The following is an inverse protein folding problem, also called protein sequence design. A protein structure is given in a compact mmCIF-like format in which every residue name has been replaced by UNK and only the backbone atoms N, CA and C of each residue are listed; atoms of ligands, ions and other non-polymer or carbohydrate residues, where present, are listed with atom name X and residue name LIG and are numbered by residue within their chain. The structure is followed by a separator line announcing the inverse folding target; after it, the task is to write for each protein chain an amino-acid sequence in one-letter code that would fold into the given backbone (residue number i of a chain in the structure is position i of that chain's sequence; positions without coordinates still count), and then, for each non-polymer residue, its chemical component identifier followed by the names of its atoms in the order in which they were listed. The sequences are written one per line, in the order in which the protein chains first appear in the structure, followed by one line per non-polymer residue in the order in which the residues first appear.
data_IF_736949774535
#
_entry.id   IF_736949774535
#
_cell.length_a   1.000
_cell.length_b   1.000
_cell.length_c   1.000
_cell.angle_alpha   90.00
_cell.angle_beta   90.00
_cell.angle_gamma   90.00
#
_symmetry.space_group_name_H-M   'P 1'
#
loop_
_entity.id
_entity.type
_entity.pdbx_description
1 polymer ?
#
# COMPACT_ATOMS: atom_id res chain seq x y z
N UNK A 1 14.12 -19.38 19.56
CA UNK A 1 12.99 -19.78 20.47
C UNK A 1 12.14 -18.95 20.19
N UNK A 2 10.51 -19.44 20.40
CA UNK A 2 9.87 -18.77 20.19
C UNK A 2 8.62 -19.15 21.37
N UNK A 3 7.59 -18.10 22.08
CA UNK A 3 6.72 -18.48 23.13
C UNK A 3 5.80 -16.97 22.62
N UNK A 4 4.18 -18.09 22.86
CA UNK A 4 3.13 -17.54 23.16
C UNK A 4 2.25 -17.69 24.13
N UNK A 5 2.53 -16.23 24.75
CA UNK A 5 1.32 -16.61 26.33
C UNK A 5 0.41 -15.14 26.20
N UNK A 6 -0.56 -15.86 26.87
CA UNK A 6 -2.31 -15.09 27.26
C UNK A 6 -2.47 -14.62 28.49
N UNK A 7 -2.81 -13.95 28.85
CA UNK A 7 -3.05 -13.09 30.31
C UNK A 7 -4.73 -13.07 29.99
N UNK A 8 -5.29 -13.18 30.81
CA UNK A 8 -6.79 -13.22 30.75
C UNK A 8 -7.37 -12.66 32.56
N UNK A 9 -8.39 -11.98 32.93
CA UNK A 9 -8.52 -11.42 34.05
C UNK A 9 -9.84 -11.17 33.65
N UNK A 10 -10.80 -10.46 34.95
CA UNK A 10 -12.04 -9.64 34.29
C UNK A 10 -12.09 -8.54 33.63
N UNK A 11 -11.12 -7.81 33.14
CA UNK A 11 -10.57 -6.20 32.73
C UNK A 11 -10.02 -6.61 31.43
N UNK A 12 -9.33 -7.62 31.37
CA UNK A 12 -7.93 -7.39 30.49
C UNK A 12 -7.92 -8.68 29.55
N UNK A 13 -7.28 -9.04 28.59
CA UNK A 13 -7.56 -10.48 27.27
C UNK A 13 -6.26 -9.67 26.90
N UNK A 14 -5.01 -9.95 27.03
CA UNK A 14 -3.90 -9.37 26.53
C UNK A 14 -2.79 -10.94 26.17
N UNK A 15 -2.02 -10.69 25.01
CA UNK A 15 -1.25 -11.47 23.69
C UNK A 15 0.05 -11.28 24.21
N UNK A 16 1.53 -12.08 24.80
CA UNK A 16 2.30 -11.72 24.66
C UNK A 16 3.24 -12.69 24.30
N UNK A 17 4.29 -12.20 23.28
CA UNK A 17 5.23 -13.47 22.27
C UNK A 17 6.69 -12.85 22.41
N UNK A 18 7.32 -13.67 22.58
CA UNK A 18 8.72 -13.52 22.59
C UNK A 18 9.01 -14.20 21.35
N UNK A 19 10.54 -13.53 20.78
CA UNK A 19 11.00 -14.47 19.66
C UNK A 19 12.37 -14.18 19.27
N UNK A 20 13.10 -15.77 19.46
CA UNK A 20 14.90 -14.99 19.29
C UNK A 20 15.24 -15.70 17.92
N UNK A 21 15.83 -14.77 17.13
CA UNK A 21 16.30 -15.29 15.65
C UNK A 21 17.68 -14.76 16.16
N UNK A 22 18.60 -15.50 16.03
CA UNK A 22 20.23 -15.33 15.98
C UNK A 22 20.49 -14.38 17.31
N UNK A 23 21.22 -13.33 17.24
CA UNK A 23 21.57 -12.16 17.79
C UNK A 23 19.75 -10.94 18.28
N UNK A 24 19.11 -11.18 17.66
CA UNK A 24 18.09 -10.13 17.93
C UNK A 24 16.70 -11.08 18.74
N UNK A 25 16.13 -9.88 19.24
CA UNK A 25 15.37 -10.26 20.37
C UNK A 25 13.95 -9.60 19.97
N UNK A 26 12.85 -10.14 19.49
CA UNK A 26 11.76 -9.23 19.35
C UNK A 26 10.28 -10.07 20.00
N UNK A 27 10.07 -8.99 20.75
CA UNK A 27 8.75 -9.50 21.89
C UNK A 27 7.53 -8.62 21.06
N UNK A 28 6.86 -9.14 21.28
CA UNK A 28 5.34 -8.47 20.18
C UNK A 28 4.29 -8.15 21.33
N UNK A 29 3.46 -7.53 22.06
CA UNK A 29 2.64 -7.98 23.35
C UNK A 29 1.46 -6.45 22.61
N UNK A 30 0.07 -7.15 22.94
CA UNK A 30 -1.07 -6.57 22.55
C UNK A 30 -2.73 -6.83 23.57
N UNK A 31 -3.67 -6.33 23.00
CA UNK A 31 -5.30 -6.70 23.52
C UNK A 31 -5.57 -8.28 22.49
N UNK A 32 -5.49 -9.16 23.08
CA UNK A 32 -5.87 -10.44 22.01
C UNK A 32 -6.64 -10.11 21.11
N UNK A 33 -6.89 -10.59 19.81
CA UNK A 33 -7.49 -10.13 18.67
C UNK A 33 -6.91 -8.46 17.75
N UNK A 34 -5.47 -8.19 18.75
CA UNK A 34 -5.02 -6.99 17.87
C UNK A 34 -3.61 -7.48 17.09
N UNK A 35 -3.01 -6.34 16.65
CA UNK A 35 -1.54 -6.81 16.07
C UNK A 35 -0.46 -6.68 17.14
N UNK A 36 -0.86 -5.73 17.88
CA UNK A 36 -0.41 -5.65 19.20
C UNK A 36 0.99 -4.37 19.05
N UNK A 37 1.48 -4.28 19.69
CA UNK A 37 2.90 -3.68 19.55
C UNK A 37 4.19 -4.66 19.36
N UNK A 38 5.31 -4.00 18.64
CA UNK A 38 6.15 -4.87 18.25
C UNK A 38 7.41 -3.98 18.63
N UNK A 39 8.25 -4.57 19.59
CA UNK A 39 10.03 -4.23 19.87
C UNK A 39 10.71 -4.96 19.67
N UNK A 40 11.75 -4.89 19.09
CA UNK A 40 13.26 -5.26 18.46
C UNK A 40 14.39 -5.17 18.97
N UNK A 41 15.20 -5.81 19.86
CA UNK A 41 16.64 -5.80 20.30
C UNK A 41 17.72 -6.70 20.16
N UNK A 42 18.88 -6.48 19.17
CA UNK A 42 19.79 -6.74 19.01
C UNK A 42 21.04 -7.01 19.94
N UNK A 43 21.67 -8.04 20.44
CA UNK A 43 22.58 -8.09 21.10
C UNK A 43 24.35 -8.34 20.44
N UNK A 44 25.31 -8.29 21.15
CA UNK A 44 26.36 -9.04 20.99
C UNK A 44 26.70 -10.55 19.88
N UNK A 45 25.74 -11.01 20.94
CA UNK A 45 25.87 -12.63 20.62
C UNK A 45 24.54 -13.16 21.02
N UNK A 46 24.58 -14.44 20.14
CA UNK A 46 23.00 -14.93 20.64
C UNK A 46 23.02 -15.53 21.88
N UNK A 47 24.33 -16.25 22.28
CA UNK A 47 24.30 -16.68 24.35
C UNK A 47 23.72 -15.30 24.99
N UNK A 48 23.75 -14.34 24.54
CA UNK A 48 23.74 -13.10 25.67
C UNK A 48 21.84 -13.04 25.42
N UNK A 49 21.72 -12.95 23.82
CA UNK A 49 20.26 -12.82 23.47
C UNK A 49 19.36 -13.44 24.14
N UNK A 50 19.47 -14.81 24.31
CA UNK A 50 19.03 -16.23 24.35
C UNK A 50 18.61 -15.95 26.27
N UNK A 51 19.98 -15.60 26.64
CA UNK A 51 19.83 -15.81 28.38
C UNK A 51 18.54 -14.50 28.93
N UNK A 52 18.63 -13.43 27.92
CA UNK A 52 17.43 -12.08 27.98
C UNK A 52 16.49 -12.59 27.74
N UNK A 53 16.31 -13.41 26.76
CA UNK A 53 14.78 -14.04 26.46
C UNK A 53 14.12 -14.52 27.59
N UNK A 54 15.19 -15.76 28.25
CA UNK A 54 14.63 -16.88 28.96
C UNK A 54 14.19 -15.51 30.25
N UNK A 55 14.89 -14.76 30.61
CA UNK A 55 14.34 -13.86 31.97
C UNK A 55 13.13 -13.61 31.88
N UNK A 56 13.26 -12.86 30.28
CA UNK A 56 11.76 -12.23 30.13
C UNK A 56 10.63 -12.77 29.75
N UNK A 57 10.76 -14.13 29.58
CA UNK A 57 9.56 -15.41 29.42
C UNK A 57 9.27 -15.38 30.92
N UNK A 58 10.41 -16.18 31.64
CA UNK A 58 10.28 -16.52 33.41
C UNK A 58 9.48 -15.39 34.11
N UNK A 59 9.92 -14.15 33.56
CA UNK A 59 9.01 -12.99 34.28
C UNK A 59 7.45 -12.93 33.93
N UNK A 60 7.22 -12.95 32.70
CA UNK A 60 5.75 -12.72 32.46
C UNK A 60 5.00 -14.08 33.08
N UNK A 61 5.72 -15.72 32.62
CA UNK A 61 5.37 -16.59 33.34
C UNK A 61 4.97 -16.50 34.99
N UNK A 62 5.70 -15.71 35.87
CA UNK A 62 5.57 -15.14 37.35
C UNK A 62 4.54 -14.66 37.29
N UNK A 63 4.49 -13.44 36.55
CA UNK A 63 3.11 -12.23 36.44
C UNK A 63 1.37 -13.13 36.00
N UNK A 64 1.48 -14.45 36.11
CA UNK A 64 0.18 -15.33 35.83
C UNK A 64 -0.17 -15.36 33.97
N UNK A 65 1.08 -14.87 33.37
CA UNK A 65 0.82 -15.49 32.00
C UNK A 65 0.62 -16.66 31.71
N UNK A 66 -0.01 -17.48 31.25
CA UNK A 66 0.20 -19.16 31.09
C UNK A 66 0.15 -19.27 29.28
N UNK A 67 0.95 -20.09 29.24
CA UNK A 67 1.48 -20.77 27.55
C UNK A 67 0.30 -21.15 27.25
N UNK A 68 0.48 -20.55 25.20
CA UNK A 68 -0.99 -21.11 24.63
C UNK A 68 -0.38 -22.17 23.75
N UNK A 69 -1.22 -23.36 24.17
CA UNK A 69 -1.22 -24.60 23.27
C UNK A 69 -1.11 -24.43 22.02
N UNK A 70 0.08 -24.43 21.09
CA UNK A 70 0.48 -24.74 19.94
C UNK A 70 0.18 -26.05 19.50
N UNK A 71 -1.24 -27.10 19.07
CA UNK A 71 -1.84 -27.86 18.31
C UNK A 71 -2.52 -27.58 17.54
N UNK A 72 -2.16 -27.85 16.21
CA UNK A 72 -2.77 -28.50 14.93
C UNK A 72 -4.31 -29.34 15.44
N UNK A 73 -5.33 -29.01 14.62
CA UNK A 73 -6.22 -29.12 14.55
C UNK A 73 -6.68 -29.48 13.28
N UNK A 74 -6.76 -30.85 12.06
CA UNK A 74 -7.43 -31.14 11.33
C UNK A 74 -8.82 -31.22 11.22
N UNK A 75 -9.83 -30.88 10.49
CA UNK A 75 -10.73 -31.43 9.94
C UNK A 75 -11.79 -30.77 8.71
N UNK A 76 -11.47 -31.57 7.84
CA UNK A 76 -12.67 -31.59 6.90
C UNK A 76 -13.76 -30.65 6.21
N UNK A 77 -13.43 -30.07 5.17
CA UNK A 77 -13.87 -30.37 3.35
C UNK A 77 -15.22 -29.68 3.83
N UNK A 78 -15.47 -28.72 3.09
CA UNK A 78 -16.78 -28.06 1.97
C UNK A 78 -16.05 -27.30 1.10
N UNK A 79 -16.78 -27.90 -0.35
CA UNK A 79 -16.20 -26.88 -1.11
C UNK A 79 -16.13 -25.64 -1.53
N UNK A 80 -14.94 -25.07 -2.46
CA UNK A 80 -15.42 -23.69 -3.10
C UNK A 80 -15.00 -22.73 -2.76
N UNK A 81 -13.59 -22.08 -2.51
CA UNK A 81 -13.04 -21.00 -2.56
C UNK A 81 -11.85 -21.42 -2.72
N UNK A 82 -10.85 -21.14 -3.84
CA UNK A 82 -9.45 -22.00 -3.43
C UNK A 82 -8.44 -20.46 -2.69
N UNK A 83 -8.27 -20.61 -1.30
CA UNK A 83 -7.09 -20.06 -0.51
C UNK A 83 -6.23 -21.31 -0.50
N UNK A 84 -4.89 -20.71 -1.34
CA UNK A 84 -3.39 -21.53 -1.04
C UNK A 84 -3.65 -21.51 0.26
N UNK A 85 -3.01 -22.83 0.90
CA UNK A 85 -3.22 -23.35 1.99
C UNK A 85 -1.38 -23.00 2.44
N UNK A 86 -1.08 -22.90 3.64
CA UNK A 86 0.02 -22.25 4.41
C UNK A 86 1.11 -22.70 4.08
N UNK A 87 1.24 -24.38 3.87
CA UNK A 87 2.10 -25.44 3.18
C UNK A 87 2.50 -25.32 1.55
N UNK A 88 1.31 -24.77 0.16
CA UNK A 88 1.42 -24.37 -1.09
C UNK A 88 3.24 -24.12 -1.48
N UNK A 89 2.55 -22.23 -0.89
CA UNK A 89 3.98 -21.43 -1.23
C UNK A 89 5.54 -21.47 -0.72
N UNK A 90 5.47 -22.99 -0.11
CA UNK A 90 6.88 -23.13 0.37
C UNK A 90 7.21 -24.23 0.04
N UNK A 91 5.78 -24.85 -0.69
CA UNK A 91 6.66 -26.07 -1.57
C UNK A 91 7.31 -25.49 -3.12
N UNK A 92 6.45 -24.51 -3.88
CA UNK A 92 6.82 -24.09 -4.67
C UNK A 92 7.90 -23.00 -4.81
N UNK A 93 8.39 -22.46 -3.44
CA UNK A 93 9.41 -21.52 -3.77
C UNK A 93 10.82 -22.22 -3.66
N UNK A 94 10.32 -23.95 -2.69
CA UNK A 94 11.67 -24.62 -2.87
C UNK A 94 12.24 -25.21 -4.16
N UNK A 95 11.09 -25.34 -5.17
CA UNK A 95 11.20 -25.80 -6.44
C UNK A 95 12.03 -24.62 -7.21
N UNK A 96 11.75 -23.38 -6.88
CA UNK A 96 12.02 -22.38 -7.44
C UNK A 96 13.92 -22.41 -7.11
N UNK A 97 13.95 -22.14 -5.79
CA UNK A 97 15.39 -22.34 -4.74
C UNK A 97 16.11 -23.05 -5.31
N UNK A 98 15.61 -24.37 -5.76
CA UNK A 98 16.95 -25.36 -6.28
C UNK A 98 16.40 -25.92 -8.01
N UNK A 99 15.50 -24.79 -8.54
CA UNK A 99 15.87 -24.32 -10.05
C UNK A 99 17.02 -24.56 -10.96
N UNK A 100 17.03 -25.54 -11.64
CA UNK A 100 17.91 -25.69 -13.41
C UNK A 100 17.94 -23.90 -14.16
N UNK A 101 16.30 -23.38 -13.89
CA UNK A 101 16.47 -22.87 -14.62
C UNK A 101 15.48 -21.43 -14.20
N UNK A 102 16.36 -21.03 -13.26
CA UNK A 102 16.17 -20.09 -12.25
C UNK A 102 15.17 -19.15 -12.37
N UNK A 103 16.25 -18.27 -13.48
CA UNK A 103 15.42 -17.18 -13.98
C UNK A 103 14.10 -16.68 -14.22
N UNK A 104 14.08 -18.18 -15.29
CA UNK A 104 12.63 -18.86 -16.12
C UNK A 104 11.47 -18.73 -14.93
N UNK A 105 11.87 -19.12 -13.91
CA UNK A 105 10.89 -19.61 -13.00
C UNK A 105 10.57 -18.55 -12.11
N UNK A 106 11.57 -17.80 -12.11
CA UNK A 106 11.53 -16.44 -10.82
C UNK A 106 10.61 -15.79 -12.09
N UNK A 107 10.70 -15.52 -13.30
CA UNK A 107 9.86 -14.73 -13.86
C UNK A 107 8.42 -14.91 -14.11
N UNK A 108 8.36 -16.79 -14.32
CA UNK A 108 6.69 -17.20 -14.18
C UNK A 108 5.99 -16.70 -12.96
N UNK A 109 6.94 -16.67 -11.96
CA UNK A 109 6.25 -16.95 -10.22
C UNK A 109 5.95 -15.05 -10.18
N UNK A 110 6.97 -14.37 -10.14
CA UNK A 110 6.31 -12.56 -10.14
C UNK A 110 5.54 -11.97 -11.39
N UNK A 111 5.44 -12.53 -12.16
CA UNK A 111 4.67 -12.04 -13.56
C UNK A 111 3.36 -11.27 -13.08
N UNK A 112 3.18 -12.01 -11.43
CA UNK A 112 1.52 -10.88 -11.26
C UNK A 112 1.83 -9.75 -10.62
N UNK A 113 3.35 -9.19 -10.83
CA UNK A 113 3.48 -7.37 -10.88
C UNK A 113 3.46 -6.58 -11.83
N UNK A 114 3.40 -7.36 -13.35
CA UNK A 114 2.99 -6.91 -14.27
C UNK A 114 1.44 -6.70 -14.44
N UNK A 115 1.02 -5.73 -13.43
CA UNK A 115 -0.38 -5.90 -13.31
C UNK A 115 -0.88 -4.22 -14.28
N UNK A 116 0.07 -4.03 -15.43
CA UNK A 116 -0.42 -2.94 -16.10
C UNK A 116 -0.18 -3.51 -17.31
N UNK A 117 -0.47 -2.85 -18.71
CA UNK A 117 -0.46 -3.76 -19.59
C UNK A 117 1.00 -3.07 -20.08
N UNK A 118 1.99 -4.00 -20.74
CA UNK A 118 3.21 -3.55 -21.57
C UNK A 118 4.06 -3.90 -20.13
N UNK A 119 4.38 -4.01 -19.13
CA UNK A 119 5.24 -4.74 -17.91
C UNK A 119 5.62 -5.64 -18.02
N UNK A 120 4.89 -6.65 -18.65
CA UNK A 120 5.35 -8.15 -18.52
C UNK A 120 6.87 -8.09 -19.32
N UNK A 121 7.33 -7.32 -20.18
CA UNK A 121 8.57 -7.71 -20.10
C UNK A 121 9.85 -7.21 -19.10
N UNK A 122 9.09 -6.08 -18.49
CA UNK A 122 10.00 -5.69 -17.54
C UNK A 122 10.16 -6.81 -16.22
N UNK A 123 9.40 -7.44 -16.15
CA UNK A 123 9.87 -8.87 -14.94
C UNK A 123 10.98 -9.52 -15.58
N UNK A 124 10.52 -10.11 -17.27
CA UNK A 124 11.77 -10.75 -17.49
C UNK A 124 13.30 -9.66 -17.26
N UNK A 125 13.24 -8.63 -17.60
CA UNK A 125 14.45 -8.06 -17.37
C UNK A 125 14.92 -7.75 -15.89
N UNK A 126 14.01 -7.65 -15.09
CA UNK A 126 14.84 -7.64 -14.20
C UNK A 126 15.65 -8.70 -13.65
N UNK A 127 14.81 -10.53 -13.33
CA UNK A 127 14.88 -11.71 -13.61
C UNK A 127 15.95 -12.12 -14.12
N UNK A 128 16.21 -11.67 -15.29
CA UNK A 128 17.45 -12.05 -15.67
C UNK A 128 19.06 -11.86 -15.02
N UNK A 129 18.82 -10.66 -14.20
CA UNK A 129 19.72 -10.53 -13.15
C UNK A 129 20.09 -10.94 -11.80
N UNK A 130 18.85 -12.19 -12.23
CA UNK A 130 18.73 -12.94 -10.16
C UNK A 130 19.97 -13.94 -10.77
N UNK A 131 20.59 -14.21 -9.32
CA UNK A 131 21.87 -15.60 -9.07
C UNK A 131 21.51 -16.24 -8.55
N UNK A 132 20.57 -16.12 -6.90
CA UNK A 132 20.46 -17.30 -6.15
C UNK A 132 19.20 -16.78 -5.88
N UNK A 133 18.30 -17.90 -5.35
CA UNK A 133 17.11 -18.08 -4.45
C UNK A 133 17.58 -19.11 -3.27
N UNK A 134 16.89 -18.40 -2.60
CA UNK A 134 16.96 -19.34 -1.32
C UNK A 134 15.75 -19.22 0.19
N UNK A 135 14.97 -19.52 0.55
CA UNK A 135 14.29 -19.67 1.87
C UNK A 135 15.01 -19.32 2.97
N UNK A 136 14.73 -18.22 3.67
CA UNK A 136 14.93 -17.97 4.93
C UNK A 136 13.84 -18.15 6.33
N UNK A 137 13.19 -19.08 6.50
CA UNK A 137 11.49 -19.19 7.11
C UNK A 137 10.63 -18.90 6.06
N UNK A 138 9.61 -18.11 6.69
CA UNK A 138 8.35 -18.37 5.74
C UNK A 138 8.74 -16.78 4.26
N UNK A 139 10.29 -17.10 3.80
CA UNK A 139 10.51 -15.64 2.91
C UNK A 139 11.45 -16.60 1.71
N UNK A 140 10.81 -15.65 0.76
CA UNK A 140 12.20 -16.15 -0.54
C UNK A 140 12.66 -14.60 -0.64
N UNK A 141 14.01 -14.95 -0.64
CA UNK A 141 15.04 -14.52 -0.75
C UNK A 141 15.66 -14.52 -2.56
N UNK A 142 15.98 -13.79 -3.28
CA UNK A 142 16.45 -13.84 -4.66
C UNK A 142 17.57 -12.87 -4.42
N UNK A 143 18.94 -12.78 -5.04
CA UNK A 143 19.72 -12.79 -5.10
C UNK A 143 20.08 -11.58 -6.22
N UNK A 144 20.45 -10.61 -6.69
CA UNK A 144 21.02 -10.14 -8.13
C UNK A 144 22.12 -10.20 -7.95
N UNK A 145 23.39 -9.93 -9.59
CA UNK A 145 24.50 -10.01 -9.95
C UNK A 145 25.09 -8.00 -9.36
N UNK A 146 23.99 -6.93 -9.34
CA UNK A 146 24.92 -6.02 -8.46
C UNK A 146 24.54 -6.09 -7.10
N UNK A 147 24.59 -6.74 -6.18
CA UNK A 147 24.61 -7.06 -5.22
C UNK A 147 23.38 -7.40 -4.08
N UNK A 148 22.22 -6.77 -4.82
CA UNK A 148 20.64 -6.55 -4.14
C UNK A 148 19.88 -7.63 -3.86
N UNK A 149 19.18 -7.44 -3.14
CA UNK A 149 18.22 -8.60 -2.72
C UNK A 149 16.63 -8.42 -2.71
N UNK A 150 15.60 -8.83 -3.44
CA UNK A 150 14.43 -9.16 -3.04
C UNK A 150 13.83 -9.63 -2.44
N UNK A 151 13.07 -9.81 -1.58
CA UNK A 151 13.02 -10.71 -0.36
C UNK A 151 11.17 -10.86 -0.05
N UNK A 152 10.41 -11.90 -0.14
CA UNK A 152 9.36 -11.85 -0.82
C UNK A 152 8.79 -12.61 0.44
N UNK A 153 8.08 -11.54 1.10
CA UNK A 153 6.83 -12.44 2.60
C UNK A 153 6.11 -13.43 1.52
N UNK A 154 5.79 -14.37 2.73
CA UNK A 154 4.50 -15.79 2.50
C UNK A 154 3.05 -14.76 2.16
N UNK A 155 2.47 -15.53 1.48
CA UNK A 155 1.04 -14.62 1.35
C UNK A 155 0.65 -13.81 2.21
N UNK A 156 -0.33 -13.01 1.94
CA UNK A 156 -1.15 -12.10 3.07
C UNK A 156 -2.54 -12.66 2.88
N UNK A 157 -3.08 -11.95 4.16
CA UNK A 157 -4.36 -12.09 3.86
C UNK A 157 -5.30 -10.84 2.91
N UNK A 158 -5.84 -10.80 2.21
CA UNK A 158 -6.50 -9.76 1.18
C UNK A 158 -7.70 -9.07 2.10
N UNK A 159 -8.33 -10.19 3.09
CA UNK A 159 -9.60 -9.47 3.47
C UNK A 159 -9.32 -8.61 4.89
N UNK A 160 -7.82 -8.36 4.95
CA UNK A 160 -7.78 -7.47 5.93
C UNK A 160 -7.41 -6.13 5.36
N UNK A 161 -7.61 -6.03 4.51
CA UNK A 161 -7.31 -4.72 3.55
C UNK A 161 -8.62 -3.94 2.42
N UNK A 162 -9.56 -4.33 3.12
CA UNK A 162 -10.76 -3.80 2.39
C UNK A 162 -11.14 -2.97 1.05
N UNK A 163 -9.99 -1.75 2.27
CA UNK A 163 -10.00 -0.18 1.73
C UNK A 163 -8.91 -0.06 -0.03
N UNK A 164 -8.27 -1.11 0.36
CA UNK A 164 -7.10 -1.37 -0.61
C UNK A 164 -7.78 -1.25 -2.22
N UNK A 165 -7.13 -1.12 -3.50
CA UNK A 165 -7.39 -0.99 -4.96
C UNK A 165 -7.98 -2.58 -4.85
N UNK A 166 -8.27 -3.07 -6.18
CA UNK A 166 -7.97 -4.56 -6.22
C UNK A 166 -6.91 -5.20 -6.62
N UNK A 167 -5.80 -4.71 -7.68
CA UNK A 167 -4.68 -4.72 -8.10
C UNK A 167 -3.82 -4.86 -6.39
N UNK A 168 -4.05 -4.39 -5.71
CA UNK A 168 -3.36 -4.31 -4.41
C UNK A 168 -3.30 -5.67 -4.22
N UNK A 169 -4.57 -6.30 -3.70
CA UNK A 169 -5.13 -7.03 -3.03
C UNK A 169 -4.57 -8.37 -3.37
N UNK A 170 -4.95 -8.13 -4.85
CA UNK A 170 -4.01 -9.54 -5.71
C UNK A 170 -2.54 -9.47 -5.30
N UNK A 171 -1.94 -8.65 -5.48
CA UNK A 171 -0.18 -8.69 -5.17
C UNK A 171 -0.41 -9.30 -3.83
N UNK A 172 -0.82 -8.77 -2.73
CA UNK A 172 -0.95 -9.58 -1.28
C UNK A 172 -1.27 -10.38 -0.75
N UNK A 173 -2.19 -11.28 -1.79
CA UNK A 173 -2.50 -12.63 -1.94
C UNK A 173 -0.97 -13.52 -2.67
N UNK A 174 -0.67 -13.20 -3.06
CA UNK A 174 0.75 -13.98 -3.55
C UNK A 174 1.77 -13.39 -2.70
N UNK A 175 2.40 -12.27 -2.15
CA UNK A 175 2.91 -12.00 -0.74
C UNK A 175 2.29 -10.89 -0.51
N UNK A 176 2.57 -10.89 1.02
CA UNK A 176 2.29 -9.74 1.73
C UNK A 176 3.11 -8.17 1.85
N UNK A 177 4.39 -8.67 1.28
CA UNK A 177 5.23 -7.78 1.52
C UNK A 177 6.36 -8.03 0.68
N UNK A 178 7.23 -7.29 -0.62
CA UNK A 178 8.19 -7.24 -1.16
C UNK A 178 9.22 -6.21 -0.70
N UNK A 179 10.38 -6.50 -0.30
CA UNK A 179 11.18 -5.66 0.34
C UNK A 179 12.71 -5.60 -0.59
N UNK A 180 13.27 -4.19 -0.82
CA UNK A 180 14.70 -4.27 -0.81
C UNK A 180 15.13 -3.62 0.57
N UNK A 181 16.81 -3.20 0.00
CA UNK A 181 17.40 -2.26 1.61
C UNK A 181 16.48 -1.06 1.44
N UNK A 182 16.09 -0.67 0.47
CA UNK A 182 15.37 0.38 0.58
C UNK A 182 13.96 0.76 0.10
N UNK A 183 13.10 0.05 -0.69
CA UNK A 183 11.79 -0.17 -0.90
C UNK A 183 10.94 -1.27 -0.15
N UNK A 184 9.98 -0.98 -0.13
CA UNK A 184 8.84 -1.84 0.50
C UNK A 184 7.38 -1.34 -0.40
N UNK A 185 7.14 -2.80 -0.66
CA UNK A 185 5.50 -2.58 -1.38
C UNK A 185 4.68 -4.10 -0.10
N UNK A 186 4.13 -3.37 0.07
CA UNK A 186 3.09 -4.04 1.30
C UNK A 186 2.18 -3.05 1.59
N UNK A 187 1.04 -3.33 2.91
CA UNK A 187 0.42 -2.24 3.75
C UNK A 187 1.50 -1.23 4.55
N UNK A 188 2.10 -0.38 3.78
CA UNK A 188 3.19 0.62 4.74
C UNK A 188 2.33 1.49 5.23
N UNK A 189 3.05 2.16 6.80
CA UNK A 189 2.73 3.26 7.36
C UNK A 189 3.03 4.61 6.55
N UNK A 190 2.17 5.45 6.98
CA UNK A 190 2.05 6.87 6.33
C UNK A 190 2.01 7.82 7.61
N UNK A 191 3.08 8.73 7.90
CA UNK A 191 3.05 9.84 8.67
C UNK A 191 2.18 11.27 8.42
N UNK A 192 0.64 11.22 8.22
CA UNK A 192 -0.08 12.23 7.91
C UNK A 192 0.24 13.66 8.69
N UNK A 193 0.46 12.87 10.34
CA UNK A 193 0.70 14.44 11.14
C UNK A 193 1.70 15.17 10.72
N UNK A 194 2.59 15.40 9.86
CA UNK A 194 3.49 16.33 9.47
C UNK A 194 2.95 16.94 8.47
N UNK A 195 1.70 17.33 7.78
CA UNK A 195 1.34 17.78 7.34
C UNK A 195 -0.09 18.38 7.71
N UNK A 196 -0.04 20.11 7.22
CA UNK A 196 -0.76 21.30 7.58
C UNK A 196 -1.67 21.88 6.86
N UNK A 197 -2.98 22.10 7.40
CA UNK A 197 -3.48 23.20 6.04
C UNK A 197 -3.20 24.12 5.06
N UNK A 198 -3.34 23.93 3.62
CA UNK A 198 -2.69 24.25 2.38
C UNK A 198 -1.30 23.25 2.41
N UNK A 199 -0.82 22.42 2.34
CA UNK A 199 -0.02 21.32 2.42
C UNK A 199 -0.69 20.66 0.89
N UNK A 200 0.09 20.14 -0.10
CA UNK A 200 -0.97 19.51 -0.99
C UNK A 200 -1.51 17.85 -0.34
N UNK A 201 -0.63 17.29 0.12
CA UNK A 201 -0.88 16.17 0.99
C UNK A 201 -2.14 16.44 1.60
N UNK A 202 -2.46 17.82 2.85
CA UNK A 202 -3.57 17.67 3.44
C UNK A 202 -5.01 17.72 2.24
N UNK A 203 -4.70 18.81 1.92
CA UNK A 203 -5.84 19.45 1.49
C UNK A 203 -6.13 18.59 0.25
N UNK A 204 -5.36 17.44 -0.81
CA UNK A 204 -5.79 16.17 -0.76
C UNK A 204 -6.36 15.46 -0.44
N UNK A 205 -6.49 15.23 0.93
CA UNK A 205 -7.75 14.29 1.41
C UNK A 205 -8.10 15.38 2.87
N UNK A 206 -8.35 16.35 2.11
CA UNK A 206 -9.13 16.96 3.08
C UNK A 206 -9.15 16.59 4.96
N UNK A 207 -7.74 16.81 4.99
CA UNK A 207 -7.44 16.55 6.28
C UNK A 207 -7.50 15.30 7.08
N UNK A 208 -7.84 13.88 5.67
CA UNK A 208 -8.52 13.01 6.68
C UNK A 208 -7.64 12.28 6.36
N UNK A 209 -6.51 11.60 7.30
CA UNK A 209 -5.36 10.45 7.36
C UNK A 209 -6.37 9.28 7.50
N UNK A 210 -6.89 8.78 7.85
CA UNK A 210 -7.76 8.04 7.67
C UNK A 210 -8.17 7.16 6.23
N UNK A 211 -7.64 7.97 5.32
CA UNK A 211 -8.37 7.66 3.85
C UNK A 211 -7.34 7.53 3.01
N UNK A 212 -5.97 7.88 3.59
CA UNK A 212 -4.25 7.69 3.48
C UNK A 212 -4.31 6.26 3.07
N UNK A 213 -4.41 5.41 2.10
CA UNK A 213 -3.93 4.19 1.93
C UNK A 213 -2.08 4.26 0.99
N UNK A 214 -1.36 3.77 2.17
CA UNK A 214 0.33 3.95 1.35
C UNK A 214 0.81 2.35 0.97
N UNK A 215 0.83 2.07 -0.40
CA UNK A 215 1.29 0.81 -0.51
C UNK A 215 2.25 0.82 -0.78
N UNK A 216 3.30 1.31 -0.99
CA UNK A 216 4.69 1.80 -1.14
C UNK A 216 5.42 2.47 -0.36
N UNK A 217 6.79 2.29 0.30
CA UNK A 217 7.56 3.05 0.89
C UNK A 217 8.90 2.95 1.02
N UNK A 218 9.42 4.00 1.03
CA UNK A 218 11.16 4.32 0.98
C UNK A 218 11.66 4.14 2.00
N UNK A 219 12.93 4.03 2.28
CA UNK A 219 13.65 4.00 4.15
C UNK A 219 13.97 5.50 3.49
N UNK A 220 14.01 6.53 2.92
CA UNK A 220 14.03 7.93 2.98
C UNK A 220 13.08 8.45 3.38
N UNK A 221 11.71 8.07 3.90
CA UNK A 221 10.99 8.55 3.31
C UNK A 221 9.75 8.90 2.50
N UNK A 222 10.44 8.32 1.19
CA UNK A 222 9.30 8.92 -0.09
C UNK A 222 8.40 7.90 -0.15
N UNK A 223 7.01 8.28 -0.04
CA UNK A 223 6.32 7.44 0.09
C UNK A 223 5.31 7.43 -1.67
N UNK A 224 4.30 6.47 -1.44
CA UNK A 224 3.58 6.64 -2.61
C UNK A 224 2.49 6.15 -2.21
N UNK A 225 1.36 7.36 -2.00
CA UNK A 225 -0.20 6.70 -1.64
C UNK A 225 -1.08 6.79 -2.62
N UNK A 226 -2.37 5.88 -2.80
CA UNK A 226 -3.04 6.37 -3.68
C UNK A 226 -4.26 7.66 -3.63
N UNK A 227 -4.37 7.93 -4.77
CA UNK A 227 -5.46 9.43 -4.74
C UNK A 227 -6.76 9.46 -4.82
N UNK A 228 -7.29 10.05 -4.04
CA UNK A 228 -8.75 10.34 -3.49
C UNK A 228 -9.34 9.57 -4.48
N UNK A 229 -9.33 10.38 -5.71
CA UNK A 229 -10.49 10.61 -6.62
C UNK A 229 -9.80 10.56 -8.53
N UNK A 230 -8.39 11.05 -8.49
CA UNK A 230 -7.81 10.54 -9.65
C UNK A 230 -7.51 9.20 -10.14
N UNK A 231 -8.39 8.30 -11.08
CA UNK A 231 -8.02 6.83 -11.21
C UNK A 231 -7.17 6.77 -12.55
N UNK A 232 -6.77 5.61 -12.83
CA UNK A 232 -6.48 5.25 -13.79
C UNK A 232 -7.16 4.58 -14.86
N UNK A 233 -6.94 4.19 -15.66
CA UNK A 233 -7.84 3.95 -16.80
C UNK A 233 -8.53 2.64 -16.80
N UNK A 234 -8.04 1.78 -15.86
CA UNK A 234 -8.94 0.62 -15.08
C UNK A 234 -10.14 0.81 -14.19
N UNK A 235 -10.24 2.14 -13.81
CA UNK A 235 -10.78 2.35 -12.61
C UNK A 235 -10.39 2.37 -11.11
N UNK A 236 -8.95 2.05 -10.85
CA UNK A 236 -8.54 1.81 -9.85
C UNK A 236 -7.84 3.39 -9.57
N UNK A 237 -7.90 3.77 -8.30
CA UNK A 237 -6.91 5.22 -7.98
C UNK A 237 -5.38 4.93 -8.79
N UNK A 238 -5.32 6.49 -9.23
CA UNK A 238 -3.88 7.14 -9.16
C UNK A 238 -2.99 6.49 -8.38
N UNK A 239 -1.59 6.37 -8.36
CA UNK A 239 -0.67 6.43 -7.60
C UNK A 239 0.15 7.71 -6.88
N UNK A 240 0.13 8.58 -5.91
CA UNK A 240 0.69 9.80 -5.96
C UNK A 240 2.18 9.51 -5.07
N UNK A 241 3.08 10.04 -5.48
CA UNK A 241 4.58 10.04 -4.48
C UNK A 241 4.51 10.98 -4.04
N UNK A 242 5.08 11.05 -2.50
CA UNK A 242 4.86 12.20 -1.33
C UNK A 242 6.66 12.35 -0.95
N UNK A 243 7.37 13.19 -1.21
CA UNK A 243 8.73 13.38 -0.89
C UNK A 243 8.82 14.61 0.14
N UNK A 244 9.46 13.90 0.82
CA UNK A 244 9.54 14.90 1.97
C UNK A 244 10.58 16.39 1.09
N UNK A 245 11.34 16.39 0.52
CA UNK A 245 12.46 17.41 0.06
C UNK A 245 12.28 18.31 -0.86
N UNK A 246 11.09 17.98 -2.19
CA UNK A 246 11.15 18.66 -3.28
C UNK A 246 9.77 19.45 -2.91
N UNK A 247 9.87 20.90 -3.37
CA UNK A 247 8.53 21.88 -3.72
C UNK A 247 8.31 21.31 -5.26
N UNK A 248 8.58 20.43 -5.91
CA UNK A 248 8.26 20.04 -7.52
C UNK A 248 7.05 19.75 -7.26
N UNK A 249 5.97 20.07 -8.37
CA UNK A 249 5.02 19.55 -8.64
C UNK A 249 4.92 18.25 -8.98
N UNK A 250 5.56 17.02 -8.18
CA UNK A 250 5.55 15.63 -8.95
C UNK A 250 3.59 15.14 -9.36
N UNK A 251 3.77 14.75 -10.64
CA UNK A 251 2.08 14.45 -11.20
C UNK A 251 2.03 12.75 -10.52
N UNK A 252 0.78 12.04 -10.28
CA UNK A 252 0.23 10.91 -10.22
C UNK A 252 0.18 10.07 -11.45
N UNK A 253 1.16 8.70 -10.86
CA UNK A 253 1.36 7.67 -12.23
C UNK A 253 -0.06 7.00 -12.08
N UNK A 254 -0.30 6.28 -13.32
CA UNK A 254 -1.05 6.11 -13.66
C UNK A 254 -1.82 4.29 -14.01
N UNK A 255 -0.36 3.84 -13.52
CA UNK A 255 -0.04 2.08 -13.23
C UNK A 255 -0.54 1.92 -12.04
N UNK A 256 -1.00 0.58 -12.47
CA UNK A 256 -1.52 -0.24 -10.80
C UNK A 256 0.04 -0.38 -10.32
N UNK A 257 -0.13 -0.78 -8.60
CA UNK A 257 1.09 -0.91 -8.05
C UNK A 257 2.35 -1.71 -7.95
N UNK A 258 1.90 -2.85 -9.22
CA UNK A 258 3.06 -3.68 -9.16
C UNK A 258 3.49 -3.10 -10.31
N UNK A 259 2.67 -2.43 -11.26
CA UNK A 259 3.46 -2.28 -12.54
C UNK A 259 4.74 -1.04 -11.97
N UNK A 260 4.41 0.15 -10.80
CA UNK A 260 5.01 0.79 -10.28
C UNK A 260 6.48 0.24 -9.72
N UNK A 261 5.69 -0.73 -8.87
CA UNK A 261 7.17 -1.17 -8.09
C UNK A 261 7.99 -1.72 -8.73
N UNK A 262 7.79 -2.70 -10.24
CA UNK A 262 8.32 -3.01 -11.19
C UNK A 262 9.74 -1.88 -11.68
N UNK A 263 9.19 -0.38 -12.15
CA UNK A 263 9.75 0.24 -12.08
C UNK A 263 11.25 1.04 -11.08
N UNK A 264 10.34 0.91 -9.56
CA UNK A 264 11.09 0.98 -8.67
C UNK A 264 12.37 0.56 -8.53
N UNK A 265 12.29 -1.04 -8.75
CA UNK A 265 13.14 -2.15 -8.66
C UNK A 265 14.35 -1.70 -10.23
N UNK A 266 13.62 -1.16 -10.94
CA UNK A 266 14.40 -1.13 -12.19
C UNK A 266 15.69 -0.31 -11.70
N UNK A 267 15.36 1.08 -11.36
CA UNK A 267 15.60 2.31 -11.22
C UNK A 267 16.70 2.10 -9.65
N UNK A 268 15.93 1.02 -9.15
CA UNK A 268 17.01 0.90 -7.87
C UNK A 268 18.11 0.19 -8.59
N UNK A 269 17.82 -1.42 -9.44
CA UNK A 269 19.15 -1.94 -9.52
C UNK A 269 20.08 -1.65 -10.70
N UNK A 270 19.29 -0.39 -11.10
CA UNK A 270 20.13 0.28 -12.69
C UNK A 270 19.89 -0.99 -13.82
N UNK A 271 19.08 -1.16 -14.09
CA UNK A 271 18.65 -1.89 -15.28
C UNK A 271 18.01 -1.49 -16.29
N UNK A 272 18.71 -0.98 -17.51
CA UNK A 272 18.25 -0.24 -18.18
C UNK A 272 17.20 -1.04 -19.04
N UNK A 273 16.05 -0.46 -19.37
CA UNK A 273 14.70 -0.86 -19.72
C UNK A 273 13.49 0.25 -20.10
N UNK A 274 13.62 -0.05 -21.35
CA UNK A 274 12.16 1.07 -21.89
C UNK A 274 10.97 0.68 -20.92
N UNK A 275 10.62 1.57 -19.63
CA UNK A 275 9.38 2.34 -19.07
C UNK A 275 8.37 2.21 -20.47
N UNK A 276 6.81 1.57 -20.10
CA UNK A 276 5.84 1.90 -21.01
C UNK A 276 5.46 3.52 -20.13
N UNK A 277 4.92 4.46 -21.16
CA UNK A 277 4.37 5.32 -20.66
C UNK A 277 2.92 5.02 -20.65
N UNK A 278 2.17 5.26 -18.99
CA UNK A 278 1.14 5.33 -19.14
C UNK A 278 0.43 6.58 -18.37
N UNK A 279 0.06 7.26 -19.63
CA UNK A 279 -0.53 8.40 -19.86
C UNK A 279 -2.09 8.63 -18.96
N UNK A 280 -2.05 9.56 -18.49
CA UNK A 280 -3.34 9.96 -17.69
C UNK A 280 -4.57 9.46 -18.60
N UNK A 281 -5.78 9.28 -18.06
CA UNK A 281 -6.67 8.86 -18.65
C UNK A 281 -7.09 10.21 -19.08
N UNK A 282 -7.57 10.31 -20.60
CA UNK A 282 -8.49 11.94 -20.85
C UNK A 282 -9.80 11.53 -20.02
N UNK A 283 -9.32 13.22 -19.14
CA UNK A 283 -11.14 12.88 -18.53
C UNK A 283 -12.21 13.37 -19.33
N UNK A 284 -12.79 12.15 -19.69
CA UNK A 284 -14.28 11.88 -20.88
C UNK A 284 -15.41 13.16 -20.60
N UNK A 285 -14.70 13.78 -19.21
CA UNK A 285 -15.80 15.13 -18.84
C UNK A 285 -14.14 16.28 -19.25
N UNK A 286 -13.78 16.04 -19.37
CA UNK A 286 -12.27 17.80 -19.30
C UNK A 286 -12.88 18.62 -20.24
N UNK A 287 -13.34 17.89 -21.58
CA UNK A 287 -13.95 19.18 -22.53
C UNK A 287 -15.38 19.78 -22.24
N UNK A 288 -16.25 18.28 -21.43
CA UNK A 288 -17.64 18.64 -21.01
C UNK A 288 -17.72 19.69 -20.12
N UNK A 289 -16.55 19.75 -19.07
CA UNK A 289 -16.64 20.56 -17.85
C UNK A 289 -15.57 22.12 -18.22
N UNK A 290 -15.17 22.07 -19.54
CA UNK A 290 -14.60 23.48 -19.90
C UNK A 290 -15.28 23.78 -20.86
N UNK A 291 -15.95 23.04 -21.28
CA UNK A 291 -17.20 23.97 -22.14
C UNK A 291 -18.16 24.19 -21.07
N UNK A 292 -18.78 23.22 -20.49
CA UNK A 292 -19.95 23.36 -19.38
C UNK A 292 -19.45 24.85 -18.82
N UNK A 293 -18.13 25.32 -18.02
CA UNK A 293 -18.00 26.72 -17.72
C UNK A 293 -17.74 27.78 -18.75
N UNK A 294 -17.33 27.36 -19.82
CA UNK A 294 -17.48 28.32 -21.14
C UNK A 294 -18.73 28.80 -21.39
N UNK A 295 -19.76 28.02 -21.06
CA UNK A 295 -21.20 27.85 -21.48
C UNK A 295 -21.83 28.73 -20.39
N UNK A 296 -21.47 28.89 -19.46
CA UNK A 296 -22.39 29.46 -18.39
C UNK A 296 -22.18 31.27 -18.77
N UNK A 297 -23.44 31.80 -18.36
CA UNK A 297 -23.07 33.55 -18.74
C UNK A 297 -22.59 33.90 -17.10
N UNK A 298 -22.13 35.28 -17.15
CA UNK A 298 -21.58 36.03 -16.86
C UNK A 298 -21.95 35.89 -15.17
N UNK A 299 -23.41 36.03 -14.89
CA UNK A 299 -23.88 35.67 -14.37
C UNK A 299 -24.05 34.73 -13.33
N UNK A 300 -23.40 33.77 -13.80
CA UNK A 300 -23.36 32.18 -13.51
C UNK A 300 -22.29 32.48 -13.03
N UNK A 301 -20.98 32.49 -13.58
CA UNK A 301 -19.78 32.59 -13.33
C UNK A 301 -19.02 33.76 -12.14
N UNK A 302 -20.01 34.94 -12.16
CA UNK A 302 -19.66 35.99 -10.61
C UNK A 302 -20.47 35.34 -9.85
N UNK A 303 -21.60 34.60 -9.79
CA UNK A 303 -22.14 33.84 -7.97
C UNK A 303 -21.23 32.99 -8.08
N UNK A 304 -20.44 31.93 -8.97
CA UNK A 304 -19.20 31.04 -8.21
C UNK A 304 -18.55 31.90 -7.73
N UNK A 305 -18.10 32.71 -8.50
CA UNK A 305 -16.66 33.76 -7.64
C UNK A 305 -16.57 34.02 -6.25
N UNK A 306 -17.73 34.63 -5.99
CA UNK A 306 -18.25 35.19 -5.16
C UNK A 306 -18.53 34.46 -3.84
N UNK A 307 -18.91 33.31 -4.33
CA UNK A 307 -18.79 32.07 -2.80
C UNK A 307 -17.16 31.41 -2.65
N UNK A 308 -16.84 31.44 -4.43
CA UNK A 308 -15.54 30.29 -3.53
C UNK A 308 -14.22 31.06 -3.03
N UNK A 309 -14.87 32.33 -2.49
CA UNK A 309 -13.60 33.01 -1.77
C UNK A 309 -11.78 32.81 -1.62
N UNK A 310 -11.79 32.61 -2.98
CA UNK A 310 -10.00 32.59 -3.30
C UNK A 310 -9.22 33.47 -3.84
N UNK A 311 -8.92 34.42 -3.62
CA UNK A 311 -8.10 35.59 -4.37
C UNK A 311 -7.74 35.44 -5.98
N UNK A 312 -7.94 35.49 -6.97
CA UNK A 312 -7.76 35.53 -8.25
C UNK A 312 -7.64 34.59 -8.96
N UNK A 313 -8.19 33.14 -8.36
CA UNK A 313 -8.49 31.64 -9.42
C UNK A 313 -9.90 31.77 -9.63
N UNK A 314 -10.12 31.27 -10.51
CA UNK A 314 -11.46 30.56 -10.82
C UNK A 314 -11.73 29.46 -9.99
N UNK A 315 -13.28 28.79 -9.74
CA UNK A 315 -13.50 27.66 -9.35
C UNK A 315 -13.52 26.61 -10.60
N UNK A 316 -12.83 25.66 -9.55
CA UNK A 316 -12.57 24.20 -10.81
C UNK A 316 -14.28 23.79 -10.69
N UNK A 317 -14.92 23.12 -12.06
CA UNK A 317 -16.16 22.33 -11.77
C UNK A 317 -15.98 21.52 -10.62
N UNK A 318 -15.14 20.33 -10.27
CA UNK A 318 -14.77 19.78 -8.96
C UNK A 318 -14.81 20.38 -8.04
N UNK A 319 -14.23 21.59 -7.52
CA UNK A 319 -14.43 22.38 -6.31
C UNK A 319 -15.91 22.75 -6.30
N UNK A 320 -16.66 23.26 -7.26
CA UNK A 320 -18.33 23.16 -7.41
C UNK A 320 -19.15 22.08 -7.14
N UNK A 321 -18.59 21.34 -7.26
CA UNK A 321 -19.14 20.15 -7.08
C UNK A 321 -18.96 19.23 -5.41
N UNK A 322 -18.27 20.17 -4.65
CA UNK A 322 -18.20 19.86 -3.42
C UNK A 322 -19.10 20.47 -2.42
N UNK A 323 -19.96 21.58 -2.85
CA UNK A 323 -20.74 22.53 -2.37
C UNK A 323 -22.01 22.00 -2.15
N UNK A 324 -22.76 21.88 -1.02
CA UNK A 324 -23.99 21.62 -0.38
C UNK A 324 -24.94 22.49 -0.71
N UNK A 325 -24.39 23.42 -1.10
CA UNK A 325 -25.33 25.15 -0.89
C UNK A 325 -25.04 26.12 -1.83
N UNK A 326 -25.34 26.39 -2.64
CA UNK A 326 -25.10 27.86 -3.21
C UNK A 326 -25.69 29.18 -3.21
N UNK A 327 -25.02 30.41 -2.69
CA UNK A 327 -26.00 31.46 -2.49
C UNK A 327 -26.15 32.25 -3.71
N UNK A 328 -27.29 32.37 -4.36
CA UNK A 328 -27.29 33.16 -5.53
C UNK A 328 -28.45 34.33 -5.28
N UNK A 329 -27.92 34.57 -4.06
CA UNK A 329 -28.75 36.33 -3.52
C UNK A 329 -28.37 37.27 -3.79
N UNK A 330 -29.14 38.37 -4.96
CA UNK A 330 -28.45 39.09 -5.56
C UNK A 330 -28.31 38.87 -6.96
N UNK A 331 -27.35 37.53 -7.29
CA UNK A 331 -27.61 37.28 -8.70
C UNK A 331 -28.45 37.07 -9.74
N UNK A 332 -28.30 38.17 -10.73
CA UNK A 332 -28.98 38.58 -11.85
C UNK A 332 -29.41 37.35 -12.74
N UNK A 333 -29.64 35.69 -12.40
CA UNK A 333 -29.86 34.83 -12.39
C UNK A 333 -31.07 34.37 -13.22
N UNK A 334 -31.43 33.73 -14.45
CA UNK A 334 -32.56 33.70 -15.49
C UNK A 334 -33.03 32.20 -15.27
N UNK A 335 -32.31 31.55 -14.92
CA UNK A 335 -32.93 29.90 -15.24
C UNK A 335 -31.32 29.07 -14.31
N UNK A 336 -31.47 27.89 -13.65
CA UNK A 336 -31.12 26.49 -13.08
C UNK A 336 -30.43 25.74 -14.08
N UNK A 337 -30.32 25.85 -15.43
CA UNK A 337 -29.80 24.42 -16.35
C UNK A 337 -28.31 24.39 -16.01
N UNK A 338 -27.53 25.28 -15.46
CA UNK A 338 -26.08 24.83 -14.85
C UNK A 338 -26.23 24.19 -14.03
N UNK A 339 -27.37 23.98 -13.06
CA UNK A 339 -27.08 22.92 -11.66
C UNK A 339 -27.37 21.92 -11.98
N UNK A 340 -28.14 21.33 -13.44
CA UNK A 340 -28.05 20.22 -14.03
C UNK A 340 -26.94 18.96 -14.35
N UNK A 341 -26.40 19.87 -14.68
CA UNK A 341 -25.42 18.81 -15.18
C UNK A 341 -24.25 18.74 -13.77
N UNK A 342 -24.40 20.11 -12.74
CA UNK A 342 -23.74 19.44 -11.37
C UNK A 342 -24.40 18.31 -10.87
N UNK A 343 -25.63 18.32 -10.81
CA UNK A 343 -26.60 17.18 -10.33
C UNK A 343 -26.39 16.18 -10.68
N UNK A 344 -26.34 15.59 -11.99
CA UNK A 344 -25.86 14.85 -12.95
C UNK A 344 -25.20 14.48 -12.55
N UNK A 345 -23.78 14.72 -12.02
CA UNK A 345 -22.30 14.37 -11.99
C UNK A 345 -22.39 13.80 -10.15
N UNK A 346 -23.10 14.83 -9.83
CA UNK A 346 -23.21 14.22 -8.25
C UNK A 346 -24.01 12.70 -8.08
N UNK A 347 -25.35 12.71 -8.52
CA UNK A 347 -25.97 10.83 -8.80
C UNK A 347 -24.97 9.91 -9.58
N UNK A 348 -23.86 10.68 -9.62
CA UNK A 348 -22.77 9.33 -10.83
C UNK A 348 -21.87 9.14 -9.36
N UNK A 349 -21.66 9.80 -8.92
CA UNK A 349 -20.29 9.70 -7.64
C UNK A 349 -21.09 8.98 -6.89
#
# INVERSE_FOLDING_TARGET
MKHHLTFKDDKSDKFWNIEVDGTSLTVTYGKTGTNGQTQTKSFDNEKKCLKEAEKLLSEKLKKGYVEGDTKTSSQKETTSAQTQTSGDFLKEWKEIANSKDLQSDLVKHFRYLADSPGFEPIVGKIFEHATEAKLSGNQLIVKFKNGKTLTAASPGNPNSYKKFPKSFLKLIEKHATLKTDRLELGKCSFDFDIFDEGDRVYDTFDGKASNVLCPLHYTDNSDWIYHPTEKNKEGEPAIFPVIHELEDEINPVYCNIGALFLQQLCDEFEIEVKIPIVERPADSFAESKTTWWNNLSDAWKQAFRNQFEKNEKEPTFETILTWERLNLSGAAISDLKPLEALLAEKNLN
#
